data_IF_950506948908
#
_entry.id   IF_950506948908
#
_cell.length_a   1.000
_cell.length_b   1.000
_cell.length_c   1.000
_cell.angle_alpha   90.00
_cell.angle_beta   90.00
_cell.angle_gamma   90.00
#
_symmetry.space_group_name_H-M   'P 1'
#
loop_
_entity.id
_entity.type
_entity.pdbx_description
1 polymer ?
#
# COMPACT_ATOMS: atom_id res chain seq x y z
N UNK A 1 -15.38 -8.91 -27.98
CA UNK A 1 -14.72 -7.96 -27.74
C UNK A 1 -14.82 -6.74 -28.73
N UNK A 2 -14.69 -5.23 -28.07
CA UNK A 2 -15.88 -4.71 -28.75
C UNK A 2 -15.04 -3.10 -27.99
N UNK A 3 -14.88 -2.14 -29.18
CA UNK A 3 -14.23 -0.93 -29.03
C UNK A 3 -14.66 0.05 -27.84
N UNK A 4 -15.83 -0.40 -27.00
CA UNK A 4 -16.29 -0.26 -25.80
C UNK A 4 -17.07 0.88 -25.88
N UNK A 5 -18.02 0.96 -27.63
CA UNK A 5 -19.15 1.94 -27.82
C UNK A 5 -20.52 1.34 -27.95
N UNK A 6 -20.47 -0.51 -28.03
CA UNK A 6 -21.66 -0.95 -28.03
C UNK A 6 -22.09 -1.69 -26.92
N UNK A 7 -23.36 -1.66 -26.74
CA UNK A 7 -23.85 -2.10 -25.51
C UNK A 7 -23.41 -3.59 -25.36
N UNK A 8 -23.00 -4.00 -24.47
CA UNK A 8 -22.38 -5.12 -24.34
C UNK A 8 -20.73 -5.55 -24.32
N UNK A 9 -20.24 -3.91 -24.60
CA UNK A 9 -18.75 -4.04 -25.02
C UNK A 9 -18.16 -4.29 -23.59
N UNK A 10 -16.41 -4.64 -23.89
CA UNK A 10 -15.70 -5.06 -22.49
C UNK A 10 -14.15 -4.24 -22.87
N UNK A 11 -14.05 -3.19 -21.80
CA UNK A 11 -13.03 -2.96 -22.10
C UNK A 11 -11.65 -3.24 -20.88
N UNK A 12 -10.80 -3.29 -20.72
CA UNK A 12 -9.63 -3.88 -19.83
C UNK A 12 -8.14 -3.20 -19.82
N UNK A 13 -7.56 -3.09 -18.67
CA UNK A 13 -6.17 -2.48 -18.27
C UNK A 13 -5.63 -3.17 -17.59
N UNK A 14 -4.44 -4.08 -17.42
CA UNK A 14 -3.95 -4.54 -16.35
C UNK A 14 -2.69 -4.05 -16.46
N UNK A 15 -2.04 -4.01 -15.25
CA UNK A 15 -0.80 -3.69 -15.26
C UNK A 15 -0.44 -4.19 -14.06
N UNK A 16 1.25 -5.13 -14.07
CA UNK A 16 2.04 -5.55 -12.97
C UNK A 16 3.35 -4.87 -12.50
N UNK A 17 3.75 -4.99 -11.96
CA UNK A 17 5.26 -3.93 -11.74
C UNK A 17 5.96 -4.75 -10.19
N UNK A 18 7.12 -5.14 -11.10
CA UNK A 18 8.59 -5.50 -9.51
C UNK A 18 9.23 -4.51 -10.01
N UNK A 19 9.36 -3.99 -8.84
CA UNK A 19 10.75 -3.25 -8.68
C UNK A 19 11.38 -3.38 -7.33
N UNK A 20 12.86 -3.99 -7.58
CA UNK A 20 13.81 -4.53 -6.46
C UNK A 20 14.95 -3.83 -6.73
N UNK A 21 15.77 -3.41 -5.15
CA UNK A 21 16.95 -2.71 -4.98
C UNK A 21 17.93 -3.09 -4.32
N UNK A 22 18.85 -3.12 -4.13
CA UNK A 22 19.97 -3.49 -3.19
C UNK A 22 19.92 -2.15 -2.02
N UNK A 23 19.59 -1.38 -2.87
CA UNK A 23 19.55 0.15 -1.75
C UNK A 23 20.96 0.68 -1.95
N UNK A 24 21.22 1.87 -1.50
CA UNK A 24 22.39 2.39 -1.00
C UNK A 24 23.18 2.60 -0.31
N UNK A 25 22.73 2.44 1.48
CA UNK A 25 23.28 1.90 2.28
C UNK A 25 22.85 0.61 2.60
N UNK A 26 23.73 0.12 3.89
CA UNK A 26 23.64 -1.53 4.14
C UNK A 26 22.35 -1.39 4.86
N UNK A 27 21.97 -2.47 4.82
CA UNK A 27 21.03 -2.72 4.94
C UNK A 27 19.67 -1.98 4.67
N UNK A 28 19.51 -1.58 3.37
CA UNK A 28 18.30 -0.60 3.33
C UNK A 28 17.86 -1.50 1.47
N UNK A 29 17.58 -2.70 1.27
CA UNK A 29 17.48 -2.68 -0.03
C UNK A 29 15.93 -3.32 -0.12
N UNK A 30 15.01 -3.10 -0.85
CA UNK A 30 13.77 -3.36 -0.84
C UNK A 30 13.29 -3.91 -1.91
N UNK A 31 11.51 -4.71 -1.88
CA UNK A 31 11.11 -4.88 -3.37
C UNK A 31 9.95 -4.33 -3.12
N UNK A 32 8.79 -4.15 -4.30
CA UNK A 32 8.12 -4.24 -4.42
C UNK A 32 7.28 -4.75 -5.92
N UNK A 33 6.11 -4.98 -5.72
CA UNK A 33 5.17 -5.32 -6.29
C UNK A 33 4.23 -5.06 -6.26
N UNK A 34 3.22 -4.37 -7.33
CA UNK A 34 2.18 -3.75 -7.72
C UNK A 34 1.36 -4.85 -8.97
N UNK A 35 0.21 -4.84 -8.80
CA UNK A 35 -0.87 -4.79 -9.45
C UNK A 35 -1.88 -4.08 -9.23
N UNK A 36 -2.59 -4.02 -10.60
CA UNK A 36 -3.83 -2.88 -11.44
C UNK A 36 -4.60 -3.48 -12.10
N UNK A 37 -5.99 -3.60 -12.10
CA UNK A 37 -7.32 -4.17 -13.18
C UNK A 37 -8.02 -3.11 -13.04
N UNK A 38 -8.41 -2.87 -14.12
CA UNK A 38 -9.60 -2.03 -14.33
C UNK A 38 -10.37 -2.83 -15.50
N UNK A 39 -11.85 -3.20 -15.84
CA UNK A 39 -12.52 -3.65 -16.13
C UNK A 39 -13.80 -2.86 -16.01
N UNK A 40 -14.16 -2.35 -17.37
CA UNK A 40 -15.34 -1.57 -18.12
C UNK A 40 -15.96 -2.52 -18.63
N UNK A 41 -17.26 -2.54 -18.52
CA UNK A 41 -18.63 -2.88 -19.30
C UNK A 41 -18.99 -2.39 -19.48
N UNK A 42 -19.71 -1.86 -20.43
CA UNK A 42 -20.54 -0.77 -21.05
C UNK A 42 -22.34 -1.96 -21.27
N UNK A 43 -22.95 -1.44 -19.82
CA UNK A 43 -24.48 -2.23 -19.97
C UNK A 43 -25.33 -2.00 -21.14
N UNK A 44 -25.48 -0.68 -21.55
CA UNK A 44 -26.16 -0.36 -22.60
C UNK A 44 -25.77 1.02 -23.26
N UNK A 45 -26.56 1.62 -24.01
CA UNK A 45 -26.05 3.05 -24.56
C UNK A 45 -25.82 4.16 -23.95
N UNK A 46 -26.38 3.78 -22.68
CA UNK A 46 -26.50 4.78 -21.16
C UNK A 46 -25.90 4.54 -20.23
N UNK A 47 -25.49 3.50 -20.51
CA UNK A 47 -24.76 3.09 -19.17
C UNK A 47 -23.64 2.49 -18.84
N UNK A 48 -23.10 2.69 -18.09
CA UNK A 48 -21.26 2.29 -17.62
C UNK A 48 -21.06 1.32 -16.39
N UNK A 49 -20.53 0.02 -16.16
CA UNK A 49 -20.16 -0.62 -14.75
C UNK A 49 -18.70 -0.65 -14.82
N UNK A 50 -17.85 0.09 -14.26
CA UNK A 50 -16.36 -0.28 -14.36
C UNK A 50 -15.66 -0.83 -12.92
N UNK A 51 -14.96 -1.99 -12.60
CA UNK A 51 -14.38 -2.64 -12.02
C UNK A 51 -12.92 -2.47 -11.69
N UNK A 52 -12.70 -1.98 -10.33
CA UNK A 52 -11.25 -1.73 -10.17
C UNK A 52 -10.48 -2.45 -9.08
N UNK A 53 -9.17 -3.02 -9.34
CA UNK A 53 -8.38 -3.48 -8.34
C UNK A 53 -7.28 -2.92 -8.02
N UNK A 54 -6.43 -3.01 -7.29
CA UNK A 54 -5.64 -2.46 -6.80
C UNK A 54 -4.74 -3.08 -5.60
N UNK A 55 -3.80 -3.85 -5.75
CA UNK A 55 -2.34 -5.10 -5.00
C UNK A 55 -1.02 -4.08 -4.85
N UNK A 56 -0.83 -3.61 -3.54
CA UNK A 56 0.87 -3.35 -3.07
C UNK A 56 1.25 -4.61 -2.42
N UNK A 57 2.22 -4.79 -2.31
CA UNK A 57 2.91 -5.66 -1.56
C UNK A 57 4.60 -5.48 -1.33
N UNK A 58 4.59 -4.79 -0.05
CA UNK A 58 6.20 -3.96 -0.42
C UNK A 58 7.13 -4.78 1.03
N UNK A 59 8.08 -5.27 0.71
CA UNK A 59 9.25 -5.71 1.94
C UNK A 59 10.38 -5.17 1.57
N UNK A 60 10.63 -4.03 2.69
CA UNK A 60 11.91 -3.69 2.67
C UNK A 60 12.10 -3.26 4.04
N UNK A 61 14.34 -3.53 3.82
CA UNK A 61 15.05 -3.29 5.08
C UNK A 61 15.23 -1.90 5.45
N UNK A 62 14.93 -2.01 6.90
CA UNK A 62 15.35 -0.49 7.27
C UNK A 62 16.74 0.26 8.17
N UNK A 63 17.19 1.01 6.97
CA UNK A 63 18.87 1.17 7.58
C UNK A 63 18.43 2.44 8.76
N UNK A 64 17.75 2.61 9.15
CA UNK A 64 17.49 3.89 10.52
C UNK A 64 17.82 5.10 10.02
N UNK A 65 18.53 5.72 11.10
CA UNK A 65 19.03 7.25 11.07
C UNK A 65 20.43 6.90 11.76
N UNK A 66 21.56 8.53 11.25
CA UNK A 66 22.73 8.03 11.85
C UNK A 66 22.65 9.39 12.33
N UNK A 67 23.74 9.28 13.19
CA UNK A 67 24.51 10.37 14.38
C UNK A 67 24.94 11.42 13.14
N UNK A 68 25.50 12.57 13.30
CA UNK A 68 26.14 13.63 12.97
C UNK A 68 27.48 12.84 12.98
N UNK A 69 28.20 11.77 13.90
CA UNK A 69 29.34 11.40 13.98
C UNK A 69 29.28 10.08 13.29
N UNK A 70 28.38 9.42 13.17
CA UNK A 70 28.26 8.29 12.58
C UNK A 70 28.24 8.36 10.89
N UNK A 71 27.55 9.33 10.25
CA UNK A 71 27.35 9.96 9.28
C UNK A 71 29.08 10.55 8.46
N UNK A 72 29.28 10.89 9.17
CA UNK A 72 30.71 11.36 8.79
C UNK A 72 31.49 10.51 8.79
N UNK A 73 31.87 9.59 9.28
CA UNK A 73 32.67 8.22 9.54
C UNK A 73 32.35 6.89 8.31
N UNK A 74 31.31 7.15 8.43
CA UNK A 74 30.36 6.00 7.73
C UNK A 74 29.26 6.28 7.05
N UNK A 75 28.94 7.03 5.66
CA UNK A 75 27.49 7.54 5.10
C UNK A 75 26.46 6.25 5.00
N UNK A 76 27.10 5.39 4.43
CA UNK A 76 26.74 4.07 4.23
C UNK A 76 26.45 3.13 5.02
N UNK A 77 26.67 3.59 6.20
CA UNK A 77 25.82 2.49 7.70
C UNK A 77 24.86 2.39 7.63
N UNK A 78 24.42 1.36 8.15
CA UNK A 78 23.01 1.33 9.23
C UNK A 78 23.09 1.58 10.55
N UNK A 79 22.34 2.25 11.03
CA UNK A 79 22.07 2.16 12.73
C UNK A 79 21.90 1.11 13.25
N UNK A 80 22.96 0.61 13.94
CA UNK A 80 23.03 -0.60 14.78
C UNK A 80 21.56 -1.38 15.75
N UNK A 81 21.37 -0.22 15.81
CA UNK A 81 19.79 -0.22 17.15
C UNK A 81 18.65 -0.86 16.24
N UNK A 82 19.01 -0.89 14.66
CA UNK A 82 17.82 -0.70 13.63
C UNK A 82 17.51 -2.77 13.76
N UNK A 83 16.28 -2.92 13.38
CA UNK A 83 16.14 -4.59 13.51
C UNK A 83 16.77 -4.84 12.38
N UNK A 84 17.25 -5.81 12.17
CA UNK A 84 17.91 -7.10 10.61
C UNK A 84 16.18 -7.96 10.09
N UNK A 85 15.25 -7.24 10.72
CA UNK A 85 13.67 -7.98 10.14
C UNK A 85 12.86 -7.43 9.51
N UNK A 86 12.96 -7.78 7.74
CA UNK A 86 12.66 -6.77 7.06
C UNK A 86 10.84 -6.51 7.37
N UNK A 87 10.76 -4.97 7.11
CA UNK A 87 9.46 -4.58 7.14
C UNK A 87 8.16 -4.69 6.17
N UNK A 88 7.08 -5.22 6.64
CA UNK A 88 6.35 -5.79 5.20
C UNK A 88 4.86 -4.78 4.93
N UNK A 89 4.79 -4.31 4.26
CA UNK A 89 3.90 -3.05 3.82
C UNK A 89 2.25 -4.30 2.91
N UNK A 90 1.50 -4.09 3.07
CA UNK A 90 0.87 -5.03 2.15
C UNK A 90 -0.80 -4.77 2.40
N UNK A 91 -1.33 -4.02 0.83
CA UNK A 91 -2.72 -3.38 0.82
C UNK A 91 -3.42 -4.16 -0.17
N UNK A 92 -4.78 -4.13 -0.41
CA UNK A 92 -5.65 -4.92 -1.74
C UNK A 92 -6.84 -4.05 -1.41
N UNK A 93 -7.24 -3.49 -2.51
CA UNK A 93 -8.08 -2.67 -2.49
C UNK A 93 -9.09 -3.35 -3.80
N UNK A 94 -10.03 -2.65 -3.52
CA UNK A 94 -11.73 -3.20 -4.72
C UNK A 94 -12.23 -1.92 -4.85
N UNK A 95 -12.92 -1.61 -6.12
CA UNK A 95 -13.61 -0.98 -6.36
C UNK A 95 -14.71 -1.09 -7.34
N UNK A 96 -15.60 0.09 -7.38
CA UNK A 96 -17.26 -0.52 -8.58
C UNK A 96 -17.39 0.72 -8.28
N UNK A 97 -17.93 1.38 -9.90
CA UNK A 97 -18.30 2.29 -10.44
C UNK A 97 -19.24 2.24 -11.33
N UNK A 98 -20.57 2.61 -11.21
CA UNK A 98 -21.71 2.75 -12.16
C UNK A 98 -21.48 4.14 -12.58
N UNK A 99 -22.23 4.23 -13.89
CA UNK A 99 -22.48 5.32 -14.46
C UNK A 99 -23.63 5.27 -15.04
N UNK A 100 -24.54 6.62 -15.69
CA UNK A 100 -25.72 6.41 -16.22
C UNK A 100 -26.20 7.63 -16.69
N UNK A 101 -26.49 7.91 -17.67
CA UNK A 101 -27.01 9.11 -18.19
C UNK A 101 -28.87 9.08 -18.45
N UNK A 102 -29.39 9.63 -17.50
CA UNK A 102 -30.73 10.10 -16.77
C UNK A 102 -31.39 10.82 -17.87
N UNK A 103 -31.00 12.03 -18.36
CA UNK A 103 -31.58 12.79 -19.53
C UNK A 103 -30.42 13.31 -20.34
N UNK A 104 -31.10 13.94 -21.62
CA UNK A 104 -29.69 14.87 -22.43
C UNK A 104 -29.21 15.77 -21.50
N UNK A 105 -29.05 15.96 -20.48
CA UNK A 105 -28.69 17.44 -19.61
C UNK A 105 -28.51 17.17 -17.90
N UNK A 106 -28.84 15.18 -18.14
CA UNK A 106 -28.38 14.99 -16.46
C UNK A 106 -27.61 13.81 -16.54
N UNK A 107 -26.35 13.39 -15.48
CA UNK A 107 -25.81 12.12 -15.45
C UNK A 107 -26.00 11.81 -13.57
N UNK A 108 -25.84 10.66 -13.68
CA UNK A 108 -25.70 10.10 -12.27
C UNK A 108 -24.27 9.08 -12.38
N UNK A 109 -23.57 9.18 -11.26
CA UNK A 109 -22.17 8.50 -10.80
C UNK A 109 -22.55 7.85 -9.53
N UNK A 110 -22.04 6.54 -9.23
CA UNK A 110 -22.29 5.92 -8.02
C UNK A 110 -20.82 5.14 -7.79
N UNK A 111 -20.35 5.29 -6.75
CA UNK A 111 -18.91 4.88 -6.43
C UNK A 111 -18.96 4.20 -5.44
N UNK A 112 -18.63 2.91 -4.98
CA UNK A 112 -18.00 2.09 -3.93
C UNK A 112 -16.59 1.24 -4.15
N UNK A 113 -16.21 1.39 -2.54
CA UNK A 113 -15.02 0.51 -2.23
C UNK A 113 -14.68 0.15 -1.32
N UNK A 114 -13.95 -0.60 -1.09
CA UNK A 114 -13.57 -1.48 -0.38
C UNK A 114 -11.70 -2.18 -0.46
N UNK A 115 -11.38 -2.23 1.40
CA UNK A 115 -10.02 -2.74 0.95
C UNK A 115 -9.14 -2.87 2.25
N UNK A 116 -8.32 -3.67 2.23
CA UNK A 116 -7.34 -3.91 3.62
C UNK A 116 -6.14 -3.73 3.30
N UNK A 117 -4.88 -3.55 4.67
CA UNK A 117 -4.36 -3.12 4.78
C UNK A 117 -3.85 -4.05 6.12
N UNK A 118 -2.27 -4.59 6.16
CA UNK A 118 -2.25 -4.81 6.87
C UNK A 118 -0.35 -4.52 6.97
N UNK A 119 0.44 -4.32 8.14
CA UNK A 119 1.77 -3.22 8.01
C UNK A 119 2.17 -3.71 9.37
N UNK A 120 3.73 -4.53 8.87
CA UNK A 120 4.78 -5.16 10.13
C UNK A 120 5.68 -4.18 10.38
N UNK A 121 6.14 -3.72 11.46
CA UNK A 121 7.12 -2.51 11.59
C UNK A 121 7.92 -2.73 12.60
N UNK A 122 9.06 -3.20 12.56
CA UNK A 122 10.24 -3.40 13.54
C UNK A 122 11.04 -1.96 13.92
N UNK A 123 10.78 -1.32 14.89
CA UNK A 123 11.65 -0.03 15.69
C UNK A 123 12.59 -0.39 16.20
N UNK A 124 13.58 0.57 16.09
CA UNK A 124 15.14 0.61 17.30
C UNK A 124 14.50 1.11 18.54
N UNK A 125 13.33 0.65 19.06
CA UNK A 125 13.12 1.04 20.36
C UNK A 125 13.87 -0.03 21.58
N UNK A 126 14.48 0.56 22.82
CA UNK A 126 15.12 -0.44 23.18
C UNK A 126 13.96 -1.53 24.20
N UNK A 127 14.54 -2.37 24.63
CA UNK A 127 13.39 -2.85 25.49
C UNK A 127 12.50 -2.31 26.48
N UNK A 128 13.49 -2.00 27.21
CA UNK A 128 13.35 -1.55 28.47
C UNK A 128 11.96 -0.34 28.96
N UNK A 129 11.68 0.69 28.14
CA UNK A 129 10.30 1.16 27.71
C UNK A 129 8.85 0.50 26.99
N UNK A 130 9.19 -0.82 26.60
CA UNK A 130 8.17 -1.71 26.04
C UNK A 130 7.70 -2.47 26.93
N UNK A 131 8.63 -2.33 27.97
CA UNK A 131 8.03 -3.48 29.63
C UNK A 131 6.74 -2.49 30.48
N UNK A 132 5.70 -3.47 30.63
CA UNK A 132 4.86 -2.49 31.05
C UNK A 132 5.43 -1.85 32.58
N UNK A 133 5.01 -0.85 32.83
CA UNK A 133 5.35 0.43 33.98
C UNK A 133 4.74 -0.67 35.06
N UNK A 134 6.19 -1.03 36.34
CA UNK A 134 5.40 -1.92 37.56
C UNK A 134 4.11 -1.51 38.10
N UNK A 135 2.69 -2.18 38.43
CA UNK A 135 1.87 -1.60 39.31
C UNK A 135 2.40 -0.87 40.49
N UNK A 136 2.36 0.36 40.93
CA UNK A 136 2.12 0.75 42.24
C UNK A 136 1.07 0.03 42.81
N UNK A 137 0.87 -0.81 43.55
CA UNK A 137 0.01 -0.95 44.67
C UNK A 137 0.18 0.05 45.54
N UNK A 138 -1.13 1.30 45.53
CA UNK A 138 -1.84 1.90 46.46
C UNK A 138 -1.51 0.89 48.04
N UNK A 139 -0.23 1.18 48.59
CA UNK A 139 -0.41 0.85 49.92
C UNK A 139 -1.90 1.86 50.63
N UNK A 140 -3.05 1.22 51.05
CA UNK A 140 -3.75 1.68 51.94
C UNK A 140 -3.46 1.54 53.30
N UNK A 141 -2.75 2.56 53.74
CA UNK A 141 -2.49 2.85 55.08
C UNK A 141 -4.24 2.87 55.99
#
# INVERSE_FOLDING_TARGET
MGDGSHAGDVDYVVSTNRFTTHGSRDHSGARKNLANAKLGVRINDVSKLTLLFNSVDIKANDAGGLSYDEWQNNPRSRQEAMSTIPQNHQTNQAGLRYERQLSEQDDLSVMMYAGERETTQYQSIPRAPQLKPPMLAALST
#
